data_IF_241742235536
#
_entry.id   IF_241742235536
#
_cell.length_a   1.000
_cell.length_b   1.000
_cell.length_c   1.000
_cell.angle_alpha   90.00
_cell.angle_beta   90.00
_cell.angle_gamma   90.00
#
_symmetry.space_group_name_H-M   'P 1'
#
loop_
_entity.id
_entity.type
_entity.pdbx_description
1 polymer ?
#
# COMPACT_ATOMS: atom_id res chain seq x y z
N UNK A 1 6.54 -3.90 16.54
CA UNK A 1 6.18 -2.06 16.44
C UNK A 1 6.71 -1.42 14.88
N UNK A 2 5.57 -1.07 14.68
CA UNK A 2 5.69 -0.08 13.32
C UNK A 2 6.75 0.77 13.30
N UNK A 3 7.83 0.95 12.55
CA UNK A 3 8.96 2.10 12.37
C UNK A 3 8.67 3.26 12.72
N UNK A 4 7.57 3.92 11.53
CA UNK A 4 6.76 4.78 11.48
C UNK A 4 5.88 5.43 11.90
N UNK A 5 5.05 6.04 12.58
CA UNK A 5 3.62 6.38 12.93
C UNK A 5 2.59 6.67 12.19
N UNK A 6 1.51 6.60 12.09
CA UNK A 6 0.48 6.81 11.61
C UNK A 6 0.21 8.29 12.24
N UNK A 7 -0.02 9.30 10.89
CA UNK A 7 -0.62 10.39 10.50
C UNK A 7 -2.36 10.58 10.32
N UNK A 8 -2.81 11.08 10.95
CA UNK A 8 -4.49 11.64 10.86
C UNK A 8 -4.13 12.35 9.35
N UNK A 9 -5.10 12.39 8.41
CA UNK A 9 -5.50 13.14 7.54
C UNK A 9 -6.47 14.13 7.77
N UNK A 10 -5.87 15.87 8.11
CA UNK A 10 -7.20 16.70 8.02
C UNK A 10 -7.99 16.62 7.24
N UNK A 11 -9.03 17.90 7.76
CA UNK A 11 -10.16 17.89 6.73
C UNK A 11 -9.62 19.18 5.52
N UNK A 12 -8.56 20.30 5.95
CA UNK A 12 -7.65 20.69 4.95
C UNK A 12 -7.20 19.95 4.00
N UNK A 13 -6.46 19.00 4.32
CA UNK A 13 -5.59 17.91 3.49
C UNK A 13 -6.64 17.50 2.56
N UNK A 14 -7.99 17.16 2.79
CA UNK A 14 -8.75 16.49 2.20
C UNK A 14 -9.31 17.40 0.92
N UNK A 15 -9.95 18.62 1.14
CA UNK A 15 -10.37 19.83 0.92
C UNK A 15 -9.30 20.11 -0.66
N UNK A 16 -8.21 20.39 -0.19
CA UNK A 16 -6.74 20.28 -1.28
C UNK A 16 -7.02 19.05 -2.32
N UNK A 17 -6.98 18.19 -1.80
CA UNK A 17 -6.52 17.50 -2.83
C UNK A 17 -8.10 16.91 -3.56
N UNK A 18 -9.00 17.39 -2.67
CA UNK A 18 -10.43 17.01 -3.75
C UNK A 18 -10.65 18.15 -5.03
N UNK A 19 -10.12 19.18 -4.29
CA UNK A 19 -9.40 20.41 -5.17
C UNK A 19 -8.98 20.62 -6.44
N UNK A 20 -8.29 19.69 -6.49
CA UNK A 20 -6.96 19.39 -7.28
C UNK A 20 -8.00 18.35 -8.37
N UNK A 21 -8.50 17.58 -7.53
CA UNK A 21 -9.20 16.01 -8.90
C UNK A 21 -10.18 17.27 -9.77
N UNK A 22 -11.03 18.20 -8.63
CA UNK A 22 -12.21 18.45 -9.47
C UNK A 22 -11.20 19.27 -10.41
N UNK A 23 -10.27 20.10 -10.10
CA UNK A 23 -9.46 20.90 -11.55
C UNK A 23 -8.95 19.81 -12.73
N UNK A 24 -8.38 18.96 -12.12
CA UNK A 24 -8.55 17.89 -13.09
C UNK A 24 -9.28 17.28 -14.08
N UNK A 25 -10.12 16.63 -13.14
CA UNK A 25 -11.54 16.25 -13.95
C UNK A 25 -12.12 17.45 -14.93
N UNK A 26 -12.21 18.41 -14.62
CA UNK A 26 -12.50 19.58 -15.52
C UNK A 26 -11.65 19.79 -16.64
N UNK A 27 -10.53 20.03 -16.29
CA UNK A 27 -9.59 20.73 -17.33
C UNK A 27 -8.74 19.83 -18.02
N UNK A 28 -9.01 18.24 -18.02
CA UNK A 28 -7.85 17.23 -18.61
C UNK A 28 -8.84 16.26 -19.22
N UNK A 29 -9.41 16.20 -20.27
CA UNK A 29 -10.63 15.80 -21.05
C UNK A 29 -9.93 14.17 -21.35
N UNK A 30 -8.90 14.09 -21.32
CA UNK A 30 -8.07 12.43 -21.89
C UNK A 30 -7.45 11.67 -20.95
N UNK A 31 -8.01 12.00 -19.76
CA UNK A 31 -7.77 10.94 -18.79
C UNK A 31 -8.58 10.22 -18.33
N UNK A 32 -10.18 10.45 -18.80
CA UNK A 32 -11.60 10.07 -19.26
C UNK A 32 -11.40 9.38 -20.16
N UNK A 33 -10.97 9.09 -21.28
CA UNK A 33 -10.97 8.09 -22.57
C UNK A 33 -9.33 7.16 -22.55
N UNK A 34 -8.28 7.35 -21.82
CA UNK A 34 -7.41 5.98 -21.54
C UNK A 34 -7.87 4.75 -21.29
N UNK A 35 -7.04 3.80 -21.96
CA UNK A 35 -7.34 2.19 -22.16
C UNK A 35 -7.70 1.22 -21.07
N UNK A 36 -8.06 2.16 -20.34
CA UNK A 36 -9.01 0.84 -19.45
C UNK A 36 -9.93 1.68 -18.55
N UNK A 37 -10.26 3.01 -19.05
CA UNK A 37 -11.37 4.00 -18.58
C UNK A 37 -13.03 3.10 -18.66
N UNK A 38 -13.33 2.54 -17.55
CA UNK A 38 -14.75 2.97 -16.89
C UNK A 38 -15.04 4.50 -17.24
N UNK A 39 -16.17 5.10 -17.87
CA UNK A 39 -16.27 6.23 -17.71
C UNK A 39 -16.42 6.55 -16.45
N UNK A 40 -16.03 7.06 -16.11
CA UNK A 40 -15.56 7.31 -14.54
C UNK A 40 -16.45 8.92 -14.39
N UNK A 41 -17.38 8.83 -13.85
CA UNK A 41 -17.94 10.24 -13.30
C UNK A 41 -17.44 10.19 -11.76
N UNK A 42 -17.61 11.83 -11.29
CA UNK A 42 -16.53 12.25 -10.67
C UNK A 42 -16.42 11.28 -9.18
N UNK A 43 -17.30 10.97 -8.77
CA UNK A 43 -17.05 9.80 -7.44
C UNK A 43 -16.06 8.44 -7.63
N UNK A 44 -15.98 8.07 -8.59
CA UNK A 44 -14.60 7.54 -9.46
C UNK A 44 -13.39 7.64 -9.42
N UNK A 45 -13.69 9.32 -10.12
CA UNK A 45 -12.88 9.69 -10.66
C UNK A 45 -11.81 10.41 -9.32
N UNK A 46 -12.94 10.73 -8.47
CA UNK A 46 -12.14 11.01 -7.11
C UNK A 46 -11.49 9.37 -6.40
N UNK A 47 -11.64 8.78 -6.21
CA UNK A 47 -11.13 7.30 -5.69
C UNK A 47 -10.00 7.45 -6.41
N UNK A 48 -9.94 7.15 -7.59
CA UNK A 48 -8.63 6.62 -8.67
C UNK A 48 -7.26 7.59 -8.36
N UNK A 49 -7.99 9.14 -7.93
CA UNK A 49 -6.96 10.07 -7.60
C UNK A 49 -6.43 10.36 -6.03
N UNK A 50 -7.32 9.81 -5.33
CA UNK A 50 -6.74 10.55 -3.69
C UNK A 50 -5.42 10.42 -3.38
N UNK A 51 -5.33 9.17 -4.08
CA UNK A 51 -4.04 8.63 -3.20
C UNK A 51 -3.02 9.57 -2.92
N UNK A 52 -3.20 10.54 -4.57
CA UNK A 52 -1.75 11.69 -4.34
C UNK A 52 -1.72 12.46 -3.12
N UNK A 53 -2.58 12.55 -1.98
CA UNK A 53 -2.70 13.05 -0.87
C UNK A 53 -1.72 12.79 0.04
N UNK A 54 -0.90 11.19 -0.41
CA UNK A 54 -0.09 11.04 0.34
C UNK A 54 1.55 11.70 -0.09
N UNK A 55 1.46 11.86 -0.89
CA UNK A 55 2.75 13.00 -1.22
C UNK A 55 3.10 14.08 -0.30
N UNK A 56 2.07 14.74 0.05
CA UNK A 56 2.25 16.29 0.86
C UNK A 56 1.71 15.55 1.85
N UNK A 57 1.08 14.95 2.37
CA UNK A 57 0.80 14.32 4.10
C UNK A 57 1.56 13.73 4.78
N UNK A 58 2.70 13.08 4.13
CA UNK A 58 3.55 12.02 4.64
C UNK A 58 5.34 12.98 4.20
N UNK A 59 5.49 13.79 3.61
CA UNK A 59 6.63 14.06 3.42
C UNK A 59 6.20 15.62 4.48
N UNK A 60 5.38 16.37 4.23
CA UNK A 60 5.05 17.32 5.54
C UNK A 60 5.13 16.50 6.85
N UNK A 61 5.15 15.51 7.56
CA UNK A 61 5.49 15.24 9.09
C UNK A 61 6.89 15.15 8.70
N UNK A 62 7.58 14.16 7.60
CA UNK A 62 8.77 13.91 7.72
C UNK A 62 9.79 15.04 7.99
N UNK A 63 9.48 16.56 6.89
CA UNK A 63 9.77 17.27 6.72
C UNK A 63 9.17 18.54 8.04
N UNK A 64 8.89 18.14 8.80
CA UNK A 64 8.02 19.18 10.01
C UNK A 64 8.90 20.34 10.41
N UNK A 65 10.10 19.94 10.85
CA UNK A 65 11.44 20.12 11.50
C UNK A 65 12.29 20.97 10.38
N UNK A 66 12.02 21.18 9.03
CA UNK A 66 13.04 21.33 7.59
C UNK A 66 12.32 22.95 7.89
N UNK A 67 12.48 23.89 6.81
CA UNK A 67 12.42 25.57 6.38
C UNK A 67 11.84 24.97 4.90
N UNK A 68 11.75 23.66 4.19
CA UNK A 68 11.12 23.54 3.06
C UNK A 68 10.45 22.22 3.27
N UNK A 69 9.74 22.32 2.09
CA UNK A 69 8.77 21.16 1.83
C UNK A 69 9.11 20.79 0.34
N UNK A 70 8.04 19.61 0.41
CA UNK A 70 8.25 19.15 -0.99
C UNK A 70 7.40 19.94 -2.00
N UNK A 71 7.38 19.92 -3.22
CA UNK A 71 6.63 20.02 -4.39
C UNK A 71 6.31 18.66 -5.29
N UNK A 72 5.33 18.10 -4.54
CA UNK A 72 3.84 17.71 -6.07
C UNK A 72 3.57 17.93 -7.04
N UNK A 73 3.61 16.90 -7.66
CA UNK A 73 3.20 17.70 -9.27
C UNK A 73 1.56 17.51 -9.25
N UNK A 74 1.12 18.73 -9.27
CA UNK A 74 -0.28 18.88 -9.65
C UNK A 74 -0.21 20.09 -11.07
N UNK A 75 0.67 19.82 -11.98
CA UNK A 75 0.50 20.22 -13.44
C UNK A 75 -0.84 19.65 -13.84
N UNK A 76 -1.77 20.33 -14.89
CA UNK A 76 -2.38 19.41 -15.66
C UNK A 76 -1.77 19.47 -17.61
N UNK A 77 -2.09 18.46 -18.04
CA UNK A 77 -1.14 18.47 -19.12
C UNK A 77 -2.18 18.10 -20.03
N UNK A 78 -1.66 18.98 -21.61
CA UNK A 78 -2.24 18.66 -23.04
C UNK A 78 -1.71 17.23 -23.62
N UNK A 79 -2.70 17.13 -24.70
CA UNK A 79 -2.63 15.89 -25.52
C UNK A 79 -1.59 15.42 -26.10
N UNK A 80 -0.27 16.33 -26.42
CA UNK A 80 0.62 16.03 -26.73
C UNK A 80 1.62 15.66 -25.98
N UNK A 81 1.25 15.71 -24.47
CA UNK A 81 2.64 15.63 -23.50
C UNK A 81 2.98 14.26 -22.58
N UNK A 82 4.36 13.59 -22.76
CA UNK A 82 4.53 12.54 -21.90
C UNK A 82 3.76 12.69 -20.27
N UNK A 83 3.20 12.05 -20.38
CA UNK A 83 2.29 12.10 -18.84
C UNK A 83 3.16 11.19 -17.56
N UNK A 84 4.45 10.50 -17.74
CA UNK A 84 5.22 10.03 -16.90
C UNK A 84 6.17 11.28 -15.95
N UNK A 85 5.23 12.08 -15.32
CA UNK A 85 5.95 13.14 -14.15
C UNK A 85 6.49 12.49 -13.02
N UNK A 86 7.43 12.70 -12.14
CA UNK A 86 7.97 11.75 -11.56
C UNK A 86 7.08 12.74 -10.43
N UNK A 87 6.49 12.38 -9.31
CA UNK A 87 5.53 12.35 -7.99
C UNK A 87 6.26 13.58 -7.25
N UNK A 88 7.23 13.50 -7.00
CA UNK A 88 7.77 14.82 -6.52
C UNK A 88 8.79 15.46 -7.23
N UNK A 89 8.25 16.68 -7.68
CA UNK A 89 9.24 17.16 -8.70
C UNK A 89 10.33 18.64 -8.00
N UNK A 90 10.34 18.69 -7.02
CA UNK A 90 11.65 19.44 -6.13
C UNK A 90 10.89 19.64 -5.03
N UNK A 91 12.14 20.54 -4.17
CA UNK A 91 11.56 21.48 -2.83
C UNK A 91 11.22 23.00 -3.26
N UNK A 92 11.00 23.26 -2.08
CA UNK A 92 10.22 24.79 -2.09
C UNK A 92 10.54 25.35 -0.57
N UNK A 93 11.67 25.99 -0.62
CA UNK A 93 12.11 26.79 0.47
C UNK A 93 11.03 27.66 1.00
N UNK A 94 11.42 27.87 2.81
CA UNK A 94 10.16 29.08 3.46
C UNK A 94 10.62 30.60 2.76
N UNK A 95 11.35 30.64 2.31
CA UNK A 95 11.54 31.74 1.45
C UNK A 95 10.79 31.98 0.23
N UNK A 96 10.02 30.60 -0.31
CA UNK A 96 9.63 30.32 -1.63
C UNK A 96 10.04 29.92 -2.73
N UNK A 97 11.50 29.98 -3.05
CA UNK A 97 12.57 29.80 -3.91
C UNK A 97 12.05 28.00 -4.15
N UNK A 98 11.78 27.95 -5.68
CA UNK A 98 11.29 26.87 -6.16
C UNK A 98 12.69 25.78 -6.44
N UNK A 99 13.04 24.77 -6.15
CA UNK A 99 14.55 23.61 -6.53
C UNK A 99 14.08 22.45 -7.10
N UNK A 100 13.87 22.78 -8.30
CA UNK A 100 13.49 21.28 -8.73
C UNK A 100 14.47 20.41 -9.28
N UNK A 101 13.75 19.49 -8.89
CA UNK A 101 14.73 18.11 -8.71
C UNK A 101 14.66 17.24 -10.81
N UNK A 102 13.21 17.85 -11.02
CA UNK A 102 12.51 17.12 -12.89
C UNK A 102 12.33 18.86 -13.25
N UNK A 103 12.19 18.88 -14.67
CA UNK A 103 11.86 19.93 -15.51
C UNK A 103 11.21 19.96 -16.51
N UNK A 104 10.06 19.77 -16.93
CA UNK A 104 9.37 19.91 -18.17
C UNK A 104 10.12 20.67 -19.58
N UNK A 105 10.41 20.00 -20.78
CA UNK A 105 10.83 20.38 -21.32
C UNK A 105 10.34 19.77 -22.71
N UNK A 106 10.00 20.70 -23.93
CA UNK A 106 8.97 20.60 -24.87
C UNK A 106 8.29 19.28 -24.93
N UNK A 107 7.59 18.87 -24.14
CA UNK A 107 6.71 17.22 -24.27
C UNK A 107 7.08 16.55 -23.12
N UNK A 108 7.91 16.68 -22.04
CA UNK A 108 9.02 15.93 -21.69
C UNK A 108 9.92 16.18 -20.32
N UNK A 109 9.57 15.39 -19.32
CA UNK A 109 9.99 15.65 -17.87
C UNK A 109 11.34 15.26 -18.34
N UNK A 110 12.42 15.94 -17.58
CA UNK A 110 13.36 15.63 -17.85
C UNK A 110 14.42 16.07 -16.42
N UNK A 111 14.77 14.62 -15.88
CA UNK A 111 15.96 15.08 -14.50
C UNK A 111 16.90 16.47 -14.88
N UNK A 112 16.57 16.87 -13.43
CA UNK A 112 17.95 18.20 -13.14
C UNK A 112 19.31 16.94 -12.92
N UNK A 113 20.35 16.81 -13.34
CA UNK A 113 21.47 16.59 -12.74
C UNK A 113 21.61 16.26 -11.20
N UNK A 114 21.95 14.98 -10.90
CA UNK A 114 21.89 15.15 -9.21
C UNK A 114 20.90 14.84 -8.54
N UNK A 115 20.08 15.59 -9.17
CA UNK A 115 18.33 15.08 -8.38
C UNK A 115 18.26 13.74 -7.79
N UNK A 116 17.15 13.64 -7.21
CA UNK A 116 16.73 12.34 -7.11
C UNK A 116 15.31 12.06 -7.66
N UNK A 117 15.01 11.35 -8.75
CA UNK A 117 13.58 10.92 -9.19
C UNK A 117 12.94 10.35 -8.16
N UNK A 118 11.79 10.28 -7.86
CA UNK A 118 10.91 9.78 -6.41
C UNK A 118 9.89 9.40 -7.04
N UNK A 119 9.08 8.05 -6.66
CA UNK A 119 7.53 7.02 -7.04
C UNK A 119 7.02 7.38 -5.98
N UNK A 120 5.91 7.40 -5.72
CA UNK A 120 5.02 7.09 -4.50
C UNK A 120 4.16 6.59 -4.74
N UNK A 121 4.11 5.27 -3.91
CA UNK A 121 3.37 4.29 -3.72
C UNK A 121 2.62 3.93 -2.54
N UNK A 122 0.71 4.09 -2.92
CA UNK A 122 0.21 4.01 -1.55
C UNK A 122 -0.66 2.72 -1.62
N UNK A 123 -0.39 1.84 -0.52
CA UNK A 123 -1.41 0.78 0.00
C UNK A 123 -1.94 0.60 0.84
N UNK A 124 -3.56 -0.15 0.67
CA UNK A 124 -4.28 -0.08 1.77
C UNK A 124 -4.07 -0.83 2.89
N UNK A 125 -4.45 -0.80 3.65
CA UNK A 125 -3.97 -1.64 5.01
C UNK A 125 -4.26 -2.96 4.97
N UNK A 126 -5.68 -3.24 4.48
CA UNK A 126 -6.19 -4.06 4.47
C UNK A 126 -5.06 -5.37 3.30
N UNK A 127 -4.61 -4.66 2.38
CA UNK A 127 -3.58 -5.45 0.99
C UNK A 127 -2.41 -5.83 1.52
N UNK A 128 -2.21 -6.76 1.53
CA UNK A 128 -1.04 -7.81 1.90
C UNK A 128 0.58 -7.48 1.47
N UNK A 129 0.17 -6.95 -0.03
CA UNK A 129 1.40 -7.09 -0.74
C UNK A 129 1.31 -5.60 -1.29
N UNK A 130 2.81 -5.26 -2.11
CA UNK A 130 3.05 -4.46 -2.42
C UNK A 130 3.35 -4.57 -4.09
N UNK A 131 3.95 -3.74 -5.41
CA UNK A 131 4.15 -3.58 -6.48
C UNK A 131 4.56 -3.07 -7.35
N UNK A 132 5.65 -3.19 -8.09
CA UNK A 132 5.94 -2.03 -8.88
C UNK A 132 6.14 -2.84 -9.94
N UNK A 133 5.57 -2.42 -10.92
CA UNK A 133 5.94 -2.49 -12.45
C UNK A 133 7.13 -2.61 -13.12
N UNK A 134 7.80 -3.34 -13.63
CA UNK A 134 9.02 -3.19 -14.08
C UNK A 134 9.45 -1.92 -15.34
N UNK A 135 8.20 -1.61 -15.97
CA UNK A 135 8.28 -0.26 -16.66
C UNK A 135 8.22 1.06 -16.14
N UNK A 136 7.90 0.90 -14.73
CA UNK A 136 7.52 1.84 -13.35
C UNK A 136 9.06 1.68 -13.05
N UNK A 137 9.93 0.48 -13.02
CA UNK A 137 11.31 0.97 -12.32
C UNK A 137 12.32 1.92 -12.67
N UNK A 138 11.89 3.64 -13.35
CA UNK A 138 12.82 4.27 -13.77
C UNK A 138 13.42 5.25 -12.67
N UNK A 139 12.60 5.06 -11.48
CA UNK A 139 12.73 6.20 -10.38
C UNK A 139 14.13 6.13 -9.23
N UNK A 140 14.63 6.50 -9.03
CA UNK A 140 16.11 6.30 -8.12
C UNK A 140 15.22 5.79 -6.66
N UNK A 141 14.10 6.26 -6.43
CA UNK A 141 13.48 6.00 -4.93
C UNK A 141 11.90 5.66 -4.89
N UNK A 142 12.12 4.47 -4.11
CA UNK A 142 10.34 4.33 -4.16
C UNK A 142 9.74 4.34 -2.72
N UNK A 143 8.55 5.15 -2.58
CA UNK A 143 8.54 5.93 -1.17
C UNK A 143 7.12 4.80 -1.20
N UNK A 144 7.17 3.86 -0.07
CA UNK A 144 5.54 3.19 0.06
C UNK A 144 4.95 3.52 1.22
N UNK A 145 3.64 3.78 0.97
CA UNK A 145 3.12 4.32 2.33
C UNK A 145 1.15 3.26 2.34
N UNK A 146 1.13 2.94 3.41
CA UNK A 146 0.17 2.47 3.93
C UNK A 146 -0.99 3.48 3.95
N UNK A 147 -2.26 3.14 3.66
CA UNK A 147 -3.24 4.11 3.79
C UNK A 147 -4.18 3.20 4.33
N UNK A 148 -5.10 3.94 5.08
CA UNK A 148 -6.08 3.14 6.06
C UNK A 148 -7.25 4.11 6.39
N UNK A 149 -8.27 4.17 5.12
CA UNK A 149 -9.40 5.23 4.98
C UNK A 149 -10.32 4.60 5.58
N UNK A 150 -11.46 5.26 6.47
CA UNK A 150 -12.68 5.62 6.83
C UNK A 150 -13.51 5.50 5.50
N UNK A 151 -14.65 4.20 5.43
CA UNK A 151 -15.36 3.77 4.22
C UNK A 151 -16.05 4.50 3.68
N UNK A 152 -16.56 5.87 4.63
CA UNK A 152 -17.62 7.19 4.16
C UNK A 152 -17.23 8.42 4.45
N UNK A 153 -15.51 8.69 4.31
CA UNK A 153 -14.46 9.40 4.85
C UNK A 153 -14.78 11.06 3.92
N UNK A 154 -15.42 10.76 2.25
CA UNK A 154 -16.27 11.54 1.71
C UNK A 154 -17.02 12.55 2.33
N UNK A 155 -17.92 11.60 3.23
CA UNK A 155 -18.87 12.81 4.01
C UNK A 155 -18.34 13.81 4.83
N UNK A 156 -17.60 13.76 5.31
CA UNK A 156 -16.26 14.66 6.18
C UNK A 156 -16.27 15.88 5.48
N UNK A 157 -16.93 16.13 3.76
CA UNK A 157 -16.84 17.38 3.21
C UNK A 157 -17.84 17.66 2.78
N UNK A 158 -18.74 17.21 2.61
CA UNK A 158 -20.51 17.48 2.78
C UNK A 158 -20.98 18.50 2.85
N UNK A 159 -21.76 19.27 2.37
CA UNK A 159 -22.52 20.36 3.37
C UNK A 159 -23.65 19.80 4.49
N UNK A 160 -23.78 20.58 5.31
CA UNK A 160 -24.28 20.22 6.62
C UNK A 160 -26.00 19.34 5.94
N UNK A 161 -26.42 20.48 5.30
CA UNK A 161 -28.16 20.32 4.83
C UNK A 161 -27.78 18.59 4.01
N UNK A 162 -26.89 17.82 3.68
CA UNK A 162 -26.55 16.62 3.06
C UNK A 162 -27.68 15.50 4.69
N UNK A 163 -27.17 15.93 5.48
CA UNK A 163 -27.34 15.21 6.57
C UNK A 163 -28.74 15.55 7.65
N UNK A 164 -29.59 16.73 6.60
CA UNK A 164 -30.72 16.76 7.31
C UNK A 164 -32.14 15.77 7.47
N UNK A 165 -32.44 15.83 9.29
CA UNK A 165 -33.86 14.98 9.36
C UNK A 165 -34.79 14.79 8.73
N UNK A 166 -35.19 15.90 7.76
CA UNK A 166 -36.52 15.99 6.62
C UNK A 166 -35.82 14.56 5.82
N UNK A 167 -34.79 14.18 5.19
CA UNK A 167 -34.36 13.75 4.44
C UNK A 167 -34.39 12.24 4.84
N UNK A 168 -34.22 12.26 6.18
CA UNK A 168 -34.07 10.93 7.19
C UNK A 168 -35.76 10.14 7.05
N UNK A 169 -36.44 10.98 7.24
CA UNK A 169 -38.05 10.78 7.59
C UNK A 169 -38.28 10.92 6.35
N UNK A 170 -38.32 11.14 5.06
CA UNK A 170 -38.83 11.54 3.82
C UNK A 170 -38.63 9.72 3.26
N UNK A 171 -37.32 9.36 3.53
CA UNK A 171 -36.94 8.22 3.29
C UNK A 171 -37.56 6.78 4.06
N UNK A 172 -37.59 7.21 5.60
CA UNK A 172 -38.53 5.89 6.19
C UNK A 172 -39.80 5.30 5.78
N UNK A 173 -39.38 3.97 5.58
CA UNK A 173 -40.33 3.09 4.83
C UNK A 173 -41.08 2.19 5.86
N UNK A 174 -42.53 1.82 5.32
CA UNK A 174 -43.36 1.58 6.71
C UNK A 174 -43.22 -0.09 6.49
N UNK A 175 -43.17 -0.88 7.86
CA UNK A 175 -43.07 -2.10 8.16
C UNK A 175 -43.91 -3.18 7.26
N UNK A 176 -45.36 -2.41 7.14
CA UNK A 176 -46.20 -2.93 6.40
C UNK A 176 -45.68 -3.81 4.62
N UNK A 177 -45.00 -3.29 4.29
CA UNK A 177 -44.16 -4.15 3.02
C UNK A 177 -43.66 -5.32 3.49
N UNK A 178 -43.48 -5.53 4.99
CA UNK A 178 -42.62 -6.89 5.87
C UNK A 178 -43.74 -7.92 6.09
N UNK A 179 -43.64 -9.08 5.31
CA UNK A 179 -44.38 -10.09 6.29
C UNK A 179 -44.09 -11.06 7.05
N UNK A 180 -42.42 -11.20 6.75
CA UNK A 180 -42.23 -11.87 7.94
C UNK A 180 -40.56 -11.59 7.99
N UNK A 181 -39.44 -11.43 8.89
CA UNK A 181 -38.06 -11.38 8.22
C UNK A 181 -37.52 -11.54 9.63
N UNK A 182 -37.56 -12.87 9.83
CA UNK A 182 -37.22 -13.82 11.51
C UNK A 182 -35.90 -13.04 11.59
N UNK A 183 -34.93 -13.29 10.09
CA UNK A 183 -33.72 -13.56 10.43
C UNK A 183 -32.85 -12.21 10.37
N UNK A 184 -33.93 -10.98 10.78
CA UNK A 184 -33.34 -9.41 10.57
C UNK A 184 -32.56 -9.37 9.19
N UNK A 185 -32.77 -9.68 8.29
CA UNK A 185 -32.57 -9.40 6.95
C UNK A 185 -32.63 -8.26 6.85
N UNK A 186 -33.48 -7.80 6.69
CA UNK A 186 -34.01 -5.98 6.27
C UNK A 186 -33.41 -5.49 7.56
N UNK A 187 -32.65 -4.75 7.27
CA UNK A 187 -31.93 -3.31 8.54
C UNK A 187 -32.61 -2.31 8.48
N UNK A 188 -33.01 -2.01 9.65
CA UNK A 188 -33.48 -0.73 9.95
C UNK A 188 -32.97 0.35 9.64
N UNK A 189 -33.58 1.74 8.57
CA UNK A 189 -32.92 3.01 8.48
C UNK A 189 -32.77 3.79 10.05
N UNK A 190 -30.87 4.14 9.57
CA UNK A 190 -30.62 4.63 10.56
C UNK A 190 -29.63 6.15 10.59
N UNK A 191 -30.18 6.67 11.12
CA UNK A 191 -29.68 8.52 10.77
C UNK A 191 -28.01 8.73 10.50
N UNK A 192 -27.87 9.13 9.51
CA UNK A 192 -26.52 9.29 8.97
C UNK A 192 -25.90 10.42 9.29
N UNK A 193 -24.86 10.50 10.13
CA UNK A 193 -23.78 11.40 10.58
C UNK A 193 -23.04 11.78 9.38
N UNK A 194 -21.99 13.47 9.91
CA UNK A 194 -20.92 13.44 8.69
C UNK A 194 -20.13 12.48 9.22
N UNK A 195 -19.24 12.11 8.57
CA UNK A 195 -17.63 11.54 9.36
C UNK A 195 -17.32 12.31 10.11
N UNK A 196 -16.70 12.00 11.33
CA UNK A 196 -15.41 13.04 11.99
C UNK A 196 -14.11 12.46 11.51
N UNK A 197 -13.78 11.97 10.79
CA UNK A 197 -12.44 10.54 10.88
C UNK A 197 -12.18 10.24 9.14
N UNK A 198 -11.31 10.91 8.68
CA UNK A 198 -10.93 10.81 7.74
C UNK A 198 -10.31 9.37 7.10
N UNK A 199 -9.22 9.38 7.43
CA UNK A 199 -8.43 8.13 8.11
C UNK A 199 -7.27 8.49 8.11
N UNK A 200 -5.91 7.44 8.24
CA UNK A 200 -4.46 7.69 8.35
C UNK A 200 -3.88 6.99 7.81
N UNK A 201 -2.57 7.81 7.01
CA UNK A 201 -1.49 7.21 6.23
C UNK A 201 -0.20 7.23 7.71
N UNK A 202 0.61 6.14 6.94
CA UNK A 202 1.87 5.24 7.76
C UNK A 202 2.91 5.36 6.33
N UNK A 203 3.82 5.66 6.47
CA UNK A 203 5.33 5.70 5.88
C UNK A 203 5.67 4.33 6.21
N UNK A 204 5.63 3.53 5.03
CA UNK A 204 6.05 1.72 5.43
C UNK A 204 7.45 1.63 5.03
N UNK A 205 8.21 2.53 4.27
CA UNK A 205 9.77 2.77 4.05
C UNK A 205 9.83 3.58 2.58
N UNK A 206 10.86 4.27 2.41
CA UNK A 206 11.64 4.63 1.54
C UNK A 206 12.77 3.49 0.69
N UNK A 207 12.89 3.35 -0.03
CA UNK A 207 13.52 2.25 -0.78
C UNK A 207 14.13 2.82 -2.22
N UNK A 208 15.75 2.32 -2.82
CA UNK A 208 16.18 2.65 -3.59
C UNK A 208 16.06 1.41 -4.51
N UNK A 209 15.54 1.90 -5.91
CA UNK A 209 15.68 1.35 -6.93
C UNK A 209 15.92 -0.14 -7.00
N UNK A 210 17.35 -0.30 -6.32
CA UNK A 210 18.35 -1.61 -6.32
C UNK A 210 17.60 -2.90 -5.32
N UNK A 211 17.48 -1.55 -3.95
CA UNK A 211 16.95 -2.55 -2.52
C UNK A 211 15.55 -2.85 -2.87
N UNK A 212 15.05 -1.94 -3.58
CA UNK A 212 13.46 -2.77 -3.92
C UNK A 212 13.53 -3.88 -4.78
N UNK A 213 14.94 -4.06 -5.81
CA UNK A 213 14.87 -5.27 -6.65
C UNK A 213 15.19 -6.32 -5.90
N UNK A 214 16.28 -6.39 -4.74
CA UNK A 214 16.65 -7.18 -3.89
C UNK A 214 15.83 -8.09 -3.14
N UNK A 215 14.56 -7.18 -2.84
CA UNK A 215 13.44 -7.46 -2.14
C UNK A 215 12.33 -7.95 -1.70
N UNK A 216 11.75 -7.84 -3.71
CA UNK A 216 10.69 -8.31 -4.18
C UNK A 216 10.87 -9.76 -5.00
N UNK A 217 9.80 -10.31 -5.74
CA UNK A 217 10.35 -11.46 -6.33
C UNK A 217 9.82 -10.84 -7.79
N UNK A 218 10.21 -11.12 -8.46
CA UNK A 218 9.82 -10.77 -10.20
C UNK A 218 8.78 -11.73 -10.44
N UNK A 219 7.15 -11.34 -10.96
CA UNK A 219 6.48 -11.84 -11.37
C UNK A 219 6.22 -11.61 -12.51
N UNK A 220 6.61 -12.32 -13.97
CA UNK A 220 6.38 -12.30 -14.98
C UNK A 220 5.10 -12.16 -15.39
N UNK A 221 4.34 -11.46 -16.38
CA UNK A 221 2.72 -11.74 -16.93
C UNK A 221 2.47 -13.05 -16.47
N UNK A 222 1.13 -12.77 -16.24
CA UNK A 222 0.32 -14.27 -15.79
C UNK A 222 0.83 -15.42 -15.25
N UNK A 223 2.06 -14.72 -14.25
CA UNK A 223 2.41 -15.57 -12.99
C UNK A 223 1.44 -14.95 -11.63
N UNK A 224 1.14 -15.91 -11.12
CA UNK A 224 0.65 -15.49 -9.71
C UNK A 224 1.13 -16.10 -8.85
N UNK A 225 1.65 -15.16 -7.46
CA UNK A 225 2.56 -15.87 -6.74
C UNK A 225 1.55 -16.19 -5.16
N UNK A 226 1.91 -17.24 -4.50
CA UNK A 226 1.50 -17.33 -3.26
C UNK A 226 1.71 -16.21 -2.02
N UNK A 227 1.20 -15.88 -1.49
CA UNK A 227 1.85 -15.36 -0.61
C UNK A 227 1.16 -15.54 1.33
N UNK A 228 1.95 -15.46 2.08
CA UNK A 228 1.36 -15.53 3.48
C UNK A 228 0.12 -14.66 3.59
N UNK A 229 -0.88 -15.79 4.37
CA UNK A 229 -1.84 -15.07 4.52
C UNK A 229 -2.22 -15.33 6.12
N UNK A 230 -1.63 -16.83 6.83
CA UNK A 230 -1.83 -16.57 8.36
C UNK A 230 -1.08 -17.44 8.78
N UNK A 231 -1.25 -17.31 10.50
CA UNK A 231 -0.49 -18.66 10.73
C UNK A 231 -1.42 -18.75 12.37
N UNK A 232 -1.83 -20.24 12.34
CA UNK A 232 -2.80 -20.77 13.37
C UNK A 232 -2.14 -21.73 14.11
N UNK A 233 -2.43 -22.10 15.05
CA UNK A 233 -1.85 -23.18 16.10
C UNK A 233 -3.07 -24.48 15.20
N UNK A 234 -2.99 -25.79 15.18
CA UNK A 234 -4.10 -26.71 15.13
C UNK A 234 -3.71 -28.04 15.83
N UNK A 235 -5.03 -28.58 15.60
CA UNK A 235 -5.15 -29.48 16.97
C UNK A 235 -4.34 -30.92 16.14
N UNK A 236 -4.93 -31.32 15.01
CA UNK A 236 -3.91 -31.99 14.14
C UNK A 236 -3.63 -31.93 12.98
N UNK A 237 -2.91 -32.93 12.54
CA UNK A 237 -2.75 -33.45 10.72
C UNK A 237 -3.16 -34.08 10.27
N UNK A 238 -3.89 -34.06 9.55
CA UNK A 238 -4.53 -35.09 8.67
C UNK A 238 -3.76 -35.85 7.65
N UNK A 239 -3.41 -36.78 7.89
CA UNK A 239 -2.41 -37.62 7.42
C UNK A 239 -1.07 -36.96 6.67
N UNK A 240 0.01 -37.07 7.90
CA UNK A 240 1.32 -36.44 7.99
C UNK A 240 1.94 -37.40 6.97
N UNK A 241 2.50 -36.59 6.64
CA UNK A 241 3.99 -37.45 5.94
C UNK A 241 5.14 -37.68 6.78
N UNK A 242 5.38 -39.18 6.78
CA UNK A 242 6.22 -39.54 7.45
C UNK A 242 7.89 -38.66 7.05
N UNK A 243 8.17 -37.98 8.49
CA UNK A 243 8.80 -36.51 8.02
C UNK A 243 10.25 -37.10 8.34
N UNK A 244 11.42 -36.97 7.11
CA UNK A 244 12.54 -36.43 7.05
C UNK A 244 12.87 -34.94 6.82
N UNK A 245 12.04 -34.12 6.19
CA UNK A 245 12.07 -32.99 5.80
C UNK A 245 11.62 -32.12 7.06
N UNK A 246 12.38 -31.05 6.74
CA UNK A 246 13.14 -29.96 7.73
C UNK A 246 12.57 -28.86 6.59
N UNK A 247 11.76 -27.64 7.43
CA UNK A 247 11.91 -26.25 6.90
C UNK A 247 13.19 -25.65 7.30
N UNK A 248 14.05 -25.57 6.72
CA UNK A 248 15.35 -24.64 6.89
C UNK A 248 14.89 -23.33 6.61
N UNK A 249 15.63 -22.09 7.46
CA UNK A 249 15.49 -20.94 8.20
C UNK A 249 16.51 -20.31 8.31
N UNK A 250 16.56 -19.08 7.63
CA UNK A 250 17.66 -18.33 7.51
C UNK A 250 18.46 -17.47 8.89
N UNK A 251 19.33 -17.21 8.87
CA UNK A 251 19.53 -16.36 10.13
C UNK A 251 19.12 -15.38 10.41
N UNK A 252 18.58 -14.52 10.04
CA UNK A 252 17.83 -13.12 9.92
C UNK A 252 16.17 -13.58 10.04
N UNK A 253 16.01 -15.07 9.98
CA UNK A 253 14.50 -15.78 10.44
C UNK A 253 13.51 -15.65 8.51
N UNK A 254 14.59 -15.54 7.68
CA UNK A 254 13.44 -15.26 6.22
C UNK A 254 13.32 -16.57 5.51
N UNK A 255 12.56 -17.08 4.96
CA UNK A 255 12.29 -18.22 4.19
C UNK A 255 11.97 -17.92 2.51
N UNK A 256 12.33 -18.90 1.75
CA UNK A 256 12.13 -19.02 0.17
C UNK A 256 11.56 -20.74 0.63
N UNK A 257 9.83 -20.43 0.44
CA UNK A 257 9.12 -21.32 0.38
C UNK A 257 9.33 -22.23 -0.90
N UNK A 258 9.04 -23.31 -1.12
CA UNK A 258 8.58 -23.99 -2.27
C UNK A 258 7.91 -25.54 -2.10
N UNK A 259 7.23 -25.91 -3.01
CA UNK A 259 6.72 -27.50 -3.18
C UNK A 259 7.47 -28.22 -4.28
N UNK A 260 8.20 -28.92 -3.41
CA UNK A 260 9.16 -30.20 -4.62
C UNK A 260 8.14 -30.79 -5.67
N UNK A 261 8.68 -30.46 -6.91
CA UNK A 261 8.18 -31.01 -8.24
C UNK A 261 6.54 -30.24 -8.55
N UNK A 262 6.89 -28.83 -8.29
CA UNK A 262 5.96 -28.14 -8.48
C UNK A 262 6.17 -26.70 -8.65
N UNK A 263 6.11 -25.91 -10.10
CA UNK A 263 6.24 -24.35 -10.07
C UNK A 263 5.49 -23.00 -10.27
N UNK A 264 4.73 -23.48 -8.75
CA UNK A 264 4.05 -22.39 -8.36
C UNK A 264 5.48 -21.37 -7.31
N UNK A 265 5.16 -20.50 -7.51
CA UNK A 265 6.16 -18.90 -7.05
C UNK A 265 5.53 -19.15 -5.74
N UNK A 266 6.30 -18.90 -4.51
CA UNK A 266 5.84 -18.24 -3.06
C UNK A 266 6.68 -17.27 -2.98
N UNK A 267 6.02 -16.15 -2.58
CA UNK A 267 6.81 -15.02 -2.03
C UNK A 267 7.52 -15.24 -0.42
N UNK A 268 8.78 -15.07 -0.12
CA UNK A 268 9.35 -14.96 1.19
C UNK A 268 8.61 -14.43 1.81
N UNK A 269 8.48 -14.96 3.13
CA UNK A 269 7.89 -14.56 4.89
C UNK A 269 8.88 -14.96 5.58
N UNK A 270 8.41 -14.32 7.17
CA UNK A 270 9.77 -14.78 8.28
C UNK A 270 9.18 -15.41 9.26
N UNK A 271 10.08 -16.61 9.77
CA UNK A 271 9.80 -17.08 11.16
C UNK A 271 10.97 -16.58 11.55
N UNK A 272 10.63 -16.24 13.17
CA UNK A 272 11.36 -16.58 13.94
C UNK A 272 10.79 -17.16 15.72
N UNK A 273 11.70 -17.48 16.64
CA UNK A 273 11.27 -17.51 17.85
C UNK A 273 11.26 -16.77 18.48
N UNK A 274 10.25 -16.59 19.46
CA UNK A 274 9.88 -15.56 20.43
C UNK A 274 11.35 -15.83 22.03
N UNK A 275 11.81 -17.22 22.04
CA UNK A 275 12.81 -17.20 22.94
C UNK A 275 14.01 -18.10 22.07
N UNK A 276 15.06 -17.05 21.58
CA UNK A 276 16.75 -18.34 20.88
C UNK A 276 16.07 -18.06 19.22
N UNK A 277 17.18 -18.86 18.99
CA UNK A 277 17.38 -19.49 17.43
C UNK A 277 17.06 -20.42 16.80
N UNK A 278 15.90 -20.04 16.01
CA UNK A 278 15.71 -21.14 15.26
C UNK A 278 15.97 -21.62 14.16
N UNK A 279 16.36 -22.68 13.18
CA UNK A 279 17.06 -23.05 12.60
C UNK A 279 17.02 -24.00 11.25
N UNK A 280 15.56 -24.66 11.69
CA UNK A 280 15.15 -25.35 10.92
C UNK A 280 13.58 -25.89 11.78
N UNK A 281 12.15 -26.14 11.17
CA UNK A 281 11.13 -26.48 11.17
C UNK A 281 10.92 -27.83 10.97
N UNK A 282 10.17 -29.33 11.88
CA UNK A 282 9.78 -30.03 11.03
C UNK A 282 8.54 -29.90 10.40
N UNK A 283 8.87 -30.31 8.71
CA UNK A 283 7.57 -30.35 8.10
C UNK A 283 6.44 -31.74 8.06
N UNK A 284 5.15 -31.39 8.63
CA UNK A 284 4.48 -32.44 8.47
C UNK A 284 4.02 -32.56 7.60
N UNK A 285 3.12 -31.38 6.79
CA UNK A 285 2.70 -31.63 5.04
C UNK A 285 2.71 -30.21 4.56
N UNK A 286 2.61 -30.04 3.59
CA UNK A 286 2.79 -29.59 2.32
C UNK A 286 1.47 -29.90 1.53
N UNK A 287 0.69 -28.43 1.31
CA UNK A 287 -0.43 -28.26 0.43
C UNK A 287 -0.24 -26.59 -0.31
N UNK A 288 -0.83 -27.01 -1.45
CA UNK A 288 -0.30 -25.71 -2.03
C UNK A 288 -1.18 -24.26 -1.65
N UNK A 289 -2.06 -24.62 -1.04
CA UNK A 289 -2.63 -23.27 -0.04
C UNK A 289 -2.07 -23.14 1.45
N UNK A 290 -1.18 -24.61 2.15
CA UNK A 290 -1.05 -24.74 3.84
C UNK A 290 0.76 -24.94 3.91
N UNK A 291 1.07 -24.75 4.67
CA UNK A 291 2.22 -25.12 5.43
C UNK A 291 2.05 -26.06 6.68
N UNK A 292 2.09 -27.37 7.14
CA UNK A 292 2.45 -27.61 8.65
C UNK A 292 3.62 -28.08 8.76
N UNK A 293 3.82 -27.29 10.06
CA UNK A 293 5.03 -27.34 11.10
C UNK A 293 5.37 -27.88 12.39
N UNK A 294 5.99 -28.20 12.99
CA UNK A 294 5.65 -28.93 14.05
C UNK A 294 6.91 -27.87 14.98
N UNK A 295 6.68 -27.16 15.87
CA UNK A 295 7.53 -26.56 16.79
C UNK A 295 6.98 -26.68 18.60
N UNK A 296 8.70 -27.10 18.86
CA UNK A 296 8.42 -26.72 20.49
C UNK A 296 8.06 -25.47 21.14
N UNK A 297 8.50 -24.17 20.37
CA UNK A 297 8.30 -23.10 21.08
C UNK A 297 7.77 -22.01 20.45
N UNK A 298 7.03 -21.09 20.96
CA UNK A 298 6.34 -20.17 20.40
C UNK A 298 7.02 -19.37 19.05
N UNK A 299 6.22 -19.15 18.12
CA UNK A 299 6.88 -18.76 16.65
C UNK A 299 5.77 -17.17 16.81
N UNK A 300 6.79 -16.20 15.99
CA UNK A 300 6.62 -15.35 15.26
C UNK A 300 6.58 -15.61 13.66
N UNK A 301 5.40 -15.24 13.30
CA UNK A 301 5.78 -15.84 11.51
C UNK A 301 4.98 -14.45 10.97
N UNK A 302 5.60 -13.69 10.32
CA UNK A 302 4.98 -12.58 9.46
C UNK A 302 4.59 -11.05 10.46
N UNK A 303 4.54 -11.96 12.17
CA UNK A 303 4.12 -10.53 13.17
C UNK A 303 2.80 -11.23 13.73
N UNK A 304 2.88 -12.94 12.84
CA UNK A 304 1.44 -13.61 13.87
C UNK A 304 2.48 -14.49 14.97
N UNK A 305 1.68 -14.53 16.00
CA UNK A 305 1.94 -15.47 17.36
C UNK A 305 1.55 -16.74 17.48
N UNK A 306 2.43 -17.35 17.42
CA UNK A 306 1.88 -19.05 17.60
C UNK A 306 2.36 -19.81 19.02
N UNK A 307 1.45 -20.45 19.45
CA UNK A 307 2.08 -21.47 20.69
C UNK A 307 3.28 -22.53 20.25
N UNK A 308 3.81 -23.17 20.92
CA UNK A 308 4.38 -24.31 20.56
C UNK A 308 3.53 -25.34 20.54
N UNK A 309 3.69 -26.06 19.65
CA UNK A 309 2.92 -27.51 18.69
C UNK A 309 2.68 -27.39 17.29
N UNK A 310 1.49 -27.90 16.78
CA UNK A 310 1.35 -27.78 15.32
C UNK A 310 0.87 -26.41 14.95
N UNK A 311 1.90 -26.04 13.93
CA UNK A 311 1.55 -24.77 13.60
C UNK A 311 1.15 -25.00 12.16
N UNK A 312 0.17 -24.62 11.43
CA UNK A 312 -0.26 -24.04 10.20
C UNK A 312 -0.43 -22.81 9.44
N UNK A 313 0.56 -22.44 8.85
CA UNK A 313 0.81 -21.53 7.85
C UNK A 313 -0.40 -21.54 6.39
N UNK A 314 -1.00 -20.48 6.67
CA UNK A 314 -2.17 -20.25 5.24
C UNK A 314 -1.13 -19.24 4.15
N UNK A 315 -1.52 -19.80 2.99
CA UNK A 315 -1.09 -19.22 1.55
C UNK A 315 -2.43 -18.53 0.82
N UNK A 316 -2.29 -17.56 0.40
CA UNK A 316 -3.26 -16.93 -0.80
C UNK A 316 -2.76 -17.07 -1.79
N UNK A 317 -3.60 -16.74 -3.27
CA UNK A 317 -2.64 -16.76 -4.52
C UNK A 317 -3.17 -15.48 -4.29
N UNK A 318 -2.14 -14.61 -5.36
CA UNK A 318 -2.48 -13.86 -5.55
C UNK A 318 -2.71 -13.61 -7.24
N UNK A 319 -3.95 -13.52 -7.30
CA UNK A 319 -4.70 -13.36 -8.86
C UNK A 319 -3.80 -12.42 -9.65
N UNK A 320 -3.29 -12.23 -10.69
CA UNK A 320 -2.99 -11.63 -11.51
C UNK A 320 -3.69 -11.62 -12.92
N UNK A 321 -4.11 -10.24 -13.11
CA UNK A 321 -4.88 -10.14 -14.81
C UNK A 321 -4.00 -9.45 -15.39
N UNK A 322 -2.68 -8.72 -15.08
CA UNK A 322 -1.91 -7.60 -15.31
C UNK A 322 -0.83 -8.50 -16.30
N UNK A 323 -1.00 -7.85 -17.81
CA UNK A 323 -0.25 -7.95 -18.92
C UNK A 323 1.40 -7.57 -18.65
N UNK A 324 1.52 -7.39 -17.25
CA UNK A 324 2.99 -7.08 -17.35
C UNK A 324 4.17 -7.08 -16.11
N UNK A 325 4.80 -7.33 -16.45
CA UNK A 325 5.82 -8.26 -15.38
C UNK A 325 6.05 -6.84 -14.09
N UNK A 326 5.94 -7.71 -12.78
CA UNK A 326 5.74 -6.93 -11.47
C UNK A 326 6.91 -7.52 -10.53
N UNK A 327 7.32 -6.47 -10.17
CA UNK A 327 8.04 -6.51 -8.88
C UNK A 327 7.31 -6.77 -7.42
N UNK A 328 7.31 -7.87 -7.07
CA UNK A 328 6.03 -8.18 -5.46
C UNK A 328 6.51 -8.67 -4.71
N UNK A 329 6.15 -8.03 -3.86
CA UNK A 329 6.73 -8.11 -2.25
C UNK A 329 5.50 -8.15 -1.07
N UNK A 330 5.56 -8.64 0.37
CA UNK A 330 4.50 -8.24 1.23
C UNK A 330 4.54 -7.49 1.85
N UNK A 331 3.81 -6.41 2.32
CA UNK A 331 4.13 -5.41 3.41
C UNK A 331 5.00 -5.56 3.98
N UNK A 332 5.33 -6.49 5.31
CA UNK A 332 5.87 -7.26 6.06
C UNK A 332 7.22 -7.05 5.61
N UNK A 333 7.24 -8.01 4.61
CA UNK A 333 8.92 -8.54 4.28
C UNK A 333 9.82 -7.21 4.11
N UNK A 334 9.35 -6.24 3.06
CA UNK A 334 10.11 -4.86 2.68
C UNK A 334 9.86 -4.16 4.10
N UNK A 335 9.37 -4.11 4.74
CA UNK A 335 9.24 -2.86 5.79
C UNK A 335 10.35 -4.12 7.13
N UNK A 336 10.37 -5.00 7.50
CA UNK A 336 11.18 -6.14 7.90
C UNK A 336 13.11 -5.94 7.50
N UNK A 337 12.98 -6.15 6.06
CA UNK A 337 14.71 -6.85 5.10
C UNK A 337 14.47 -5.52 4.22
N UNK A 338 13.96 -4.18 4.04
CA UNK A 338 14.24 -3.75 3.34
C UNK A 338 15.69 -2.50 3.55
N UNK A 339 16.43 -1.84 3.50
CA UNK A 339 17.48 -1.09 3.97
C UNK A 339 16.09 -0.03 3.10
N UNK A 340 15.29 0.87 4.68
CA UNK A 340 14.81 1.88 4.21
C UNK A 340 16.06 3.55 4.22
N UNK A 341 15.86 4.09 3.25
CA UNK A 341 16.84 5.07 2.75
C UNK A 341 16.12 6.49 2.76
N UNK A 342 15.06 6.66 3.79
CA UNK A 342 14.32 7.89 4.11
C UNK A 342 15.31 8.93 4.61
N UNK A 343 15.90 8.38 5.73
CA UNK A 343 17.08 9.31 6.11
C UNK A 343 18.14 9.57 5.48
N UNK A 344 18.52 8.76 4.22
CA UNK A 344 19.51 8.85 2.83
C UNK A 344 18.49 10.42 2.18
N UNK A 345 17.24 10.00 1.87
CA UNK A 345 16.66 10.63 0.83
C UNK A 345 16.79 11.72 1.66
N UNK A 346 16.66 11.72 3.23
CA UNK A 346 15.61 13.64 3.59
C UNK A 346 17.40 14.54 3.83
N UNK A 347 18.43 13.50 3.72
CA UNK A 347 20.11 14.42 4.28
C UNK A 347 19.85 14.76 2.34
N UNK A 348 20.01 14.10 1.44
CA UNK A 348 20.13 14.49 -0.16
C UNK A 348 19.19 15.83 0.04
N UNK A 349 18.08 15.98 0.39
CA UNK A 349 17.48 17.07 0.51
C UNK A 349 17.99 18.26 1.29
N UNK A 350 18.30 17.81 2.66
CA UNK A 350 19.34 19.08 3.11
C UNK A 350 20.40 19.49 2.69
N UNK A 351 21.21 18.51 1.61
CA UNK A 351 22.64 19.03 1.05
C UNK A 351 22.33 19.73 -0.28
N UNK A 352 21.14 19.67 -0.94
CA UNK A 352 20.57 20.52 -1.55
C UNK A 352 20.23 21.74 -1.45
N UNK A 353 19.64 21.89 -0.38
CA UNK A 353 18.94 23.35 0.18
C UNK A 353 20.54 24.07 0.90
N UNK A 354 21.81 23.13 1.11
CA UNK A 354 22.48 23.80 1.94
C UNK A 354 23.33 24.08 0.33
N UNK A 355 23.48 23.89 -0.39
CA UNK A 355 24.33 24.70 -1.95
C UNK A 355 23.76 25.56 -2.46
N UNK A 356 22.52 26.34 -2.22
CA UNK A 356 21.70 27.55 -3.04
C UNK A 356 21.81 28.36 -1.71
#
# INVERSE_FOLDING_TARGET
>A
MYKYNEIEITEDDLKKIIYFILMKFRGDPLHLQGTSAKRDLIGGYIERWFNKIAETVIFDDLLKERKYKVVSDYFLYGNDSDKNAPDILGLKTSSGLDVPFSKYNNGTWTSVSGMPKIEVKVVRQDQSLLGVREPQMTDDYYVFIESNLEGDYLTAIFKDAVFDDKYFHELEMSRDYILRDENSQILPHYKMERSKKIGTMRLIGTYSKDELRKNTVLCSKDVCPFYFSDALNADRVVKAQNGTEHLVISSDGKIAYSIPGQNDIYLPFSITASNGEISELKILKRNKGSLYIESDRELIIDGFKTKPGIVKIGFKKFERSSAWDENVSSKFMLEKYGIDSTATLIALFDKTIQTI
#
